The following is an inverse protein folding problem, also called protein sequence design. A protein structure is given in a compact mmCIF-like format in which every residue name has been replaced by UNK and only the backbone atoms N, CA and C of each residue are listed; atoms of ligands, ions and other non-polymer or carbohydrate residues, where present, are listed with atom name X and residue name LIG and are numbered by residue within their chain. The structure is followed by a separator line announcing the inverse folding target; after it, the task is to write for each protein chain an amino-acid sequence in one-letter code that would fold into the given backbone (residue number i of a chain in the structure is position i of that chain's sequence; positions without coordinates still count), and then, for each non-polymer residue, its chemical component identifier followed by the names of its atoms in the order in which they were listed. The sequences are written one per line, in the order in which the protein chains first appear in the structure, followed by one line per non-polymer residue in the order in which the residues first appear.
data_IF_508691765009
#
_entry.id   IF_508691765009
#
_cell.length_a   1.000
_cell.length_b   1.000
_cell.length_c   1.000
_cell.angle_alpha   90.00
_cell.angle_beta   90.00
_cell.angle_gamma   90.00
#
_symmetry.space_group_name_H-M   'P 1'
#
loop_
_entity.id
_entity.type
_entity.pdbx_description
1 polymer ?
#
# COMPACT_ATOMS: atom_id res chain seq x y z
N UNK A 1 -30.77 -72.16 60.97
CA UNK A 1 -30.25 -73.06 61.27
C UNK A 1 -29.22 -71.82 62.46
N UNK A 2 -28.86 -72.39 63.68
CA UNK A 2 -28.29 -71.56 64.75
C UNK A 2 -26.86 -71.96 64.23
N UNK A 3 -25.66 -70.75 64.22
CA UNK A 3 -24.42 -71.41 64.33
C UNK A 3 -24.17 -71.89 65.43
N UNK A 4 -22.92 -73.03 65.12
CA UNK A 4 -22.30 -73.12 66.88
C UNK A 4 -21.11 -72.31 67.19
N UNK A 5 -20.77 -72.00 68.33
CA UNK A 5 -19.79 -70.75 68.72
C UNK A 5 -18.39 -71.79 68.86
N UNK A 6 -17.66 -71.28 67.73
CA UNK A 6 -15.87 -72.11 67.96
C UNK A 6 -15.31 -72.03 69.22
N UNK A 7 -15.03 -73.42 70.26
CA UNK A 7 -14.63 -72.99 71.14
C UNK A 7 -12.86 -72.71 71.33
N UNK A 8 -12.37 -71.59 71.64
CA UNK A 8 -10.78 -71.21 71.10
C UNK A 8 -9.82 -71.75 72.79
N UNK A 9 -10.34 -72.27 73.72
CA UNK A 9 -9.69 -72.78 74.78
C UNK A 9 -10.14 -73.28 76.02
N UNK A 10 -9.67 -73.70 76.88
CA UNK A 10 -9.59 -74.07 78.43
C UNK A 10 -9.25 -73.96 79.26
N UNK A 11 -9.84 -73.36 80.43
CA UNK A 11 -9.21 -72.98 82.05
C UNK A 11 -9.58 -73.61 83.41
N UNK A 12 -9.32 -73.27 84.06
CA UNK A 12 -9.63 -74.59 85.31
C UNK A 12 -10.93 -74.09 86.06
N UNK A 13 -11.94 -72.99 84.95
CA UNK A 13 -12.78 -73.44 85.75
C UNK A 13 -14.23 -73.51 84.34
N UNK A 14 -13.55 -73.47 83.51
CA UNK A 14 -14.40 -74.21 82.19
C UNK A 14 -14.10 -73.54 80.53
N UNK A 15 -15.26 -73.88 79.90
CA UNK A 15 -14.91 -73.30 78.57
C UNK A 15 -15.59 -72.15 78.17
N UNK A 16 -13.61 -71.55 77.67
CA UNK A 16 -13.98 -69.77 77.03
C UNK A 16 -14.62 -69.26 75.62
N UNK A 17 -15.56 -68.74 75.23
CA UNK A 17 -16.40 -68.98 73.81
C UNK A 17 -16.13 -67.27 73.13
N UNK A 18 -15.47 -67.05 72.30
CA UNK A 18 -15.35 -65.69 71.29
C UNK A 18 -17.16 -65.56 71.89
N UNK A 19 -17.39 -63.97 72.68
CA UNK A 19 -18.38 -62.82 72.31
C UNK A 19 -18.35 -61.96 71.14
N UNK A 20 -18.82 -62.96 70.05
CA UNK A 20 -18.70 -61.79 68.35
C UNK A 20 -19.83 -60.63 68.54
N UNK A 21 -19.33 -59.31 68.97
CA UNK A 21 -20.19 -58.43 69.00
C UNK A 21 -20.65 -57.85 67.73
N UNK A 22 -21.68 -58.41 67.03
CA UNK A 22 -22.59 -57.64 65.60
C UNK A 22 -22.44 -56.38 65.85
N UNK A 23 -21.54 -55.38 64.72
CA UNK A 23 -21.85 -53.88 64.78
C UNK A 23 -22.71 -53.90 63.42
N UNK A 24 -23.91 -53.99 62.84
CA UNK A 24 -24.82 -53.68 61.87
C UNK A 24 -23.99 -52.49 60.71
N UNK A 25 -23.37 -52.31 59.73
CA UNK A 25 -23.17 -51.51 58.43
C UNK A 25 -24.41 -51.33 57.78
N UNK A 26 -25.68 -51.00 58.42
CA UNK A 26 -26.65 -50.99 57.22
C UNK A 26 -27.26 -49.56 57.10
N UNK A 27 -26.92 -48.73 58.04
CA UNK A 27 -27.62 -47.38 57.93
C UNK A 27 -27.03 -46.46 57.42
N UNK A 28 -25.38 -46.28 58.01
CA UNK A 28 -24.85 -45.38 57.16
C UNK A 28 -24.10 -45.26 55.97
N UNK A 29 -23.98 -46.20 55.22
CA UNK A 29 -23.46 -46.43 53.63
C UNK A 29 -24.97 -45.41 53.18
N UNK A 30 -26.17 -45.67 53.19
CA UNK A 30 -27.36 -45.57 52.57
C UNK A 30 -27.31 -43.84 52.88
N UNK A 31 -26.99 -43.41 53.53
CA UNK A 31 -26.82 -42.20 53.89
C UNK A 31 -25.77 -41.02 53.33
N UNK A 32 -24.73 -42.01 53.74
CA UNK A 32 -23.68 -40.97 52.80
C UNK A 32 -23.56 -41.50 50.93
N UNK A 33 -24.48 -42.27 49.80
CA UNK A 33 -24.80 -42.49 49.02
C UNK A 33 -25.68 -41.63 48.66
N UNK A 34 -26.77 -41.17 49.17
CA UNK A 34 -28.23 -39.84 48.75
C UNK A 34 -27.11 -38.65 48.88
N UNK A 35 -26.27 -38.16 50.10
CA UNK A 35 -25.62 -37.25 50.33
C UNK A 35 -24.52 -36.80 48.93
N UNK A 36 -24.09 -38.51 48.67
CA UNK A 36 -23.19 -38.49 47.41
C UNK A 36 -24.06 -37.71 46.09
N UNK A 37 -25.03 -38.79 46.11
CA UNK A 37 -25.86 -38.46 44.58
C UNK A 37 -26.54 -36.77 44.43
N UNK A 38 -26.99 -36.78 46.29
CA UNK A 38 -27.56 -35.15 45.46
C UNK A 38 -26.58 -33.86 45.50
N UNK A 39 -25.44 -34.22 46.07
CA UNK A 39 -23.89 -33.36 45.84
C UNK A 39 -23.56 -33.62 44.60
N UNK A 40 -23.42 -34.46 43.62
CA UNK A 40 -22.93 -35.03 42.53
C UNK A 40 -24.37 -33.79 41.58
N UNK A 41 -25.53 -34.04 41.57
CA UNK A 41 -26.00 -33.75 40.95
C UNK A 41 -26.50 -31.81 41.09
N UNK A 42 -26.55 -31.29 42.34
CA UNK A 42 -25.59 -29.86 42.86
C UNK A 42 -25.14 -29.42 41.84
N UNK A 43 -24.00 -30.08 42.08
CA UNK A 43 -22.69 -29.92 40.85
C UNK A 43 -22.74 -29.96 39.62
N UNK A 44 -24.00 -30.64 38.67
CA UNK A 44 -24.31 -30.90 37.20
C UNK A 44 -25.18 -29.14 37.28
N UNK A 45 -26.23 -29.42 38.52
CA UNK A 45 -26.72 -27.89 38.01
C UNK A 45 -26.16 -26.86 38.01
N UNK A 46 -25.37 -26.66 38.94
CA UNK A 46 -24.18 -25.47 38.76
C UNK A 46 -23.47 -25.29 37.67
N UNK A 47 -23.12 -26.63 37.02
CA UNK A 47 -21.95 -26.33 35.76
C UNK A 47 -22.63 -26.37 34.58
N UNK A 48 -24.16 -26.77 34.45
CA UNK A 48 -24.93 -26.50 33.53
C UNK A 48 -25.60 -24.91 33.50
N UNK A 49 -25.95 -24.60 34.36
CA UNK A 49 -26.30 -22.58 35.11
C UNK A 49 -24.95 -22.25 34.91
N UNK A 50 -23.72 -22.11 35.02
CA UNK A 50 -22.66 -21.61 34.87
C UNK A 50 -22.28 -21.54 32.75
N UNK A 51 -22.29 -22.65 32.34
CA UNK A 51 -22.53 -22.81 30.81
C UNK A 51 -23.48 -22.36 30.23
N UNK A 52 -24.66 -22.11 30.79
CA UNK A 52 -26.46 -21.52 29.86
C UNK A 52 -25.72 -19.63 30.59
N UNK A 53 -25.19 -19.36 31.64
CA UNK A 53 -24.80 -17.63 31.76
C UNK A 53 -23.24 -17.59 30.74
N UNK A 54 -22.57 -18.02 30.89
CA UNK A 54 -21.46 -18.63 29.84
C UNK A 54 -21.99 -17.65 28.25
N UNK A 55 -22.91 -18.73 28.24
CA UNK A 55 -23.38 -19.10 26.32
C UNK A 55 -24.18 -17.50 26.42
N UNK A 56 -25.28 -16.94 26.93
CA UNK A 56 -25.53 -15.95 27.13
C UNK A 56 -25.17 -14.69 26.97
N UNK A 57 -23.93 -14.48 27.46
CA UNK A 57 -22.88 -13.60 27.67
C UNK A 57 -22.29 -13.00 26.51
N UNK A 58 -21.83 -14.79 25.87
CA UNK A 58 -21.17 -14.97 24.77
C UNK A 58 -22.03 -13.79 23.62
N UNK A 59 -23.18 -14.43 23.34
CA UNK A 59 -24.51 -13.97 22.45
C UNK A 59 -24.95 -12.87 22.50
N UNK A 60 -24.45 -12.26 24.05
CA UNK A 60 -25.09 -10.72 24.31
C UNK A 60 -23.66 -10.09 23.75
N UNK A 61 -22.51 -10.48 23.98
CA UNK A 61 -21.28 -9.61 23.69
C UNK A 61 -21.30 -9.44 21.94
N UNK A 62 -21.70 -10.45 21.05
CA UNK A 62 -21.54 -10.41 19.71
C UNK A 62 -22.76 -9.85 18.95
N UNK A 63 -24.09 -9.81 19.85
CA UNK A 63 -25.06 -9.19 18.94
C UNK A 63 -24.80 -7.89 19.39
N UNK A 64 -24.08 -7.16 20.26
CA UNK A 64 -23.97 -5.40 19.96
C UNK A 64 -22.62 -5.00 19.40
N UNK A 65 -22.14 -6.05 18.68
CA UNK A 65 -20.59 -5.72 17.75
C UNK A 65 -20.75 -6.04 16.46
N UNK A 66 -22.11 -6.52 15.62
CA UNK A 66 -22.12 -6.78 14.15
C UNK A 66 -23.63 -6.62 13.56
N UNK A 67 -23.40 -4.65 13.91
CA UNK A 67 -24.40 -4.54 12.10
C UNK A 67 -24.33 -2.64 11.74
N UNK A 68 -23.84 -2.18 12.99
CA UNK A 68 -23.61 -0.62 12.16
C UNK A 68 -22.23 0.04 12.14
N UNK A 69 -21.23 -0.79 12.00
CA UNK A 69 -19.43 -0.51 11.54
C UNK A 69 -19.21 -0.54 10.28
N UNK A 70 -19.86 -0.89 9.58
CA UNK A 70 -19.71 -0.76 7.55
C UNK A 70 -20.50 0.98 7.47
N UNK A 71 -18.73 1.20 7.13
CA UNK A 71 -19.03 2.85 6.62
C UNK A 71 -19.32 3.23 5.20
N UNK A 72 -21.00 3.39 5.04
CA UNK A 72 -22.13 3.75 3.56
C UNK A 72 -21.83 5.10 3.07
N UNK A 73 -20.75 5.95 3.35
CA UNK A 73 -20.36 7.32 2.87
C UNK A 73 -20.30 6.68 1.56
N UNK A 74 -20.13 8.17 0.99
CA UNK A 74 -20.25 7.68 -0.66
C UNK A 74 -18.51 7.72 -0.98
N UNK A 75 -17.82 8.46 0.01
CA UNK A 75 -15.98 7.69 -0.05
C UNK A 75 -16.12 6.28 0.14
N UNK A 76 -16.63 6.23 0.80
CA UNK A 76 -15.92 4.48 1.25
C UNK A 76 -16.61 3.31 0.41
N UNK A 77 -18.05 3.99 -0.33
CA UNK A 77 -18.91 3.27 -1.23
C UNK A 77 -18.00 3.41 -2.64
N UNK A 78 -17.36 4.15 -2.97
CA UNK A 78 -16.40 4.54 -4.26
C UNK A 78 -15.21 3.31 -3.68
N UNK A 79 -14.81 4.01 -2.69
CA UNK A 79 -13.60 3.06 -2.75
C UNK A 79 -13.49 1.70 -2.91
N UNK A 80 -14.60 1.01 -2.01
CA UNK A 80 -14.62 -0.24 -1.62
C UNK A 80 -15.34 -0.62 -3.35
N UNK A 81 -16.34 0.11 -4.44
CA UNK A 81 -16.17 -0.51 -5.38
C UNK A 81 -15.09 -0.14 -6.36
N UNK A 82 -14.35 0.52 -6.25
CA UNK A 82 -13.15 0.61 -7.00
C UNK A 82 -12.00 -0.78 -6.70
N UNK A 83 -11.50 -1.01 -5.44
CA UNK A 83 -11.11 -2.00 -5.03
C UNK A 83 -12.00 -3.36 -5.76
N UNK A 84 -13.17 -3.60 -5.46
CA UNK A 84 -13.55 -4.58 -6.25
C UNK A 84 -13.61 -5.07 -7.70
N UNK A 85 -13.08 -3.78 -8.20
CA UNK A 85 -13.02 -4.18 -9.86
C UNK A 85 -12.00 -4.48 -9.85
N UNK A 86 -10.53 -3.95 -9.43
CA UNK A 86 -9.38 -4.14 -9.15
C UNK A 86 -9.09 -5.40 -9.16
N UNK A 87 -9.97 -6.45 -8.15
CA UNK A 87 -9.86 -7.75 -7.69
C UNK A 87 -10.16 -8.99 -8.27
N UNK A 88 -9.09 -9.64 -8.79
CA UNK A 88 -9.16 -11.09 -9.54
C UNK A 88 -9.98 -11.98 -8.52
N UNK A 89 -11.64 -12.08 -8.20
CA UNK A 89 -12.01 -13.54 -7.44
C UNK A 89 -11.99 -14.76 -7.64
N UNK A 90 -11.35 -14.80 -8.98
CA UNK A 90 -11.49 -16.22 -9.45
C UNK A 90 -10.12 -17.13 -9.43
N UNK A 91 -8.99 -16.25 -8.81
CA UNK A 91 -7.71 -16.42 -8.77
C UNK A 91 -7.75 -16.68 -6.79
N UNK A 92 -9.20 -16.59 -6.06
CA UNK A 92 -8.53 -16.41 -4.44
C UNK A 92 -8.20 -17.77 -3.96
N UNK A 93 -8.03 -18.76 -4.41
CA UNK A 93 -7.47 -20.06 -4.08
C UNK A 93 -6.13 -20.20 -3.96
N UNK A 94 -5.77 -19.22 -4.77
CA UNK A 94 -4.15 -18.97 -4.77
C UNK A 94 -3.38 -17.62 -4.22
N UNK A 95 -4.08 -16.98 -3.57
CA UNK A 95 -3.98 -15.52 -2.78
C UNK A 95 -2.32 -15.73 -1.81
N UNK A 96 -2.15 -16.78 -1.39
CA UNK A 96 -0.75 -17.13 -0.60
C UNK A 96 0.12 -17.00 -1.37
N UNK A 97 0.03 -17.45 -2.94
CA UNK A 97 1.51 -17.39 -3.92
C UNK A 97 1.43 -16.71 -4.67
N UNK A 98 0.37 -15.87 -5.00
CA UNK A 98 0.05 -14.70 -5.93
C UNK A 98 -0.73 -13.48 -5.99
N UNK A 99 -0.47 -12.96 -4.77
CA UNK A 99 -1.12 -11.71 -4.09
C UNK A 99 -1.70 -10.47 -5.12
N UNK A 100 -0.50 -10.81 -6.13
CA UNK A 100 -0.90 -9.59 -7.34
C UNK A 100 -1.75 -9.78 -8.27
N UNK A 101 -1.92 -11.03 -8.69
CA UNK A 101 -2.66 -11.75 -9.75
C UNK A 101 -4.42 -11.46 -9.08
N UNK A 102 -4.36 -11.73 -7.53
CA UNK A 102 -5.51 -11.56 -7.30
C UNK A 102 -6.03 -10.19 -6.57
N UNK A 103 -5.09 -9.43 -6.48
CA UNK A 103 -5.54 -7.85 -6.18
C UNK A 103 -5.78 -7.14 -7.15
N UNK A 104 -5.04 -7.32 -8.64
CA UNK A 104 -4.73 -6.48 -9.44
C UNK A 104 -5.23 -7.20 -10.47
N UNK A 105 -5.27 -8.56 -10.86
CA UNK A 105 -5.65 -9.23 -12.08
C UNK A 105 -6.77 -8.63 -12.68
N UNK A 106 -8.39 -8.01 -11.99
CA UNK A 106 -9.54 -7.52 -12.60
C UNK A 106 -9.18 -6.25 -13.28
N UNK A 107 -8.32 -5.58 -12.96
CA UNK A 107 -7.85 -3.97 -13.40
C UNK A 107 -7.15 -4.01 -14.60
N UNK A 108 -5.99 -5.44 -14.57
CA UNK A 108 -5.66 -5.50 -15.79
C UNK A 108 -6.09 -5.94 -16.85
N UNK A 109 -7.13 -6.95 -16.63
CA UNK A 109 -7.98 -7.31 -17.57
C UNK A 109 -9.25 -6.41 -18.17
N UNK A 110 -9.25 -4.80 -17.30
CA UNK A 110 -10.05 -4.10 -18.07
C UNK A 110 -9.07 -2.61 -18.50
N UNK A 111 -8.49 -3.12 -18.63
CA UNK A 111 -6.81 -1.76 -18.70
C UNK A 111 -5.72 -2.02 -19.32
N UNK A 112 -6.29 -2.47 -20.98
CA UNK A 112 -5.34 -2.98 -21.55
C UNK A 112 -4.14 -1.82 -22.50
N UNK A 113 -2.75 -2.24 -22.49
CA UNK A 113 -2.04 -1.15 -22.84
C UNK A 113 -2.20 -1.14 -24.34
N UNK A 114 -2.69 0.88 -24.70
CA UNK A 114 -3.20 0.63 -26.03
C UNK A 114 -1.81 0.56 -26.71
N UNK A 115 -1.79 0.70 -28.71
CA UNK A 115 -0.61 0.70 -29.16
C UNK A 115 0.39 2.04 -29.04
N UNK A 116 -0.13 2.76 -28.00
CA UNK A 116 0.79 4.20 -27.74
C UNK A 116 0.97 4.47 -26.18
N UNK A 117 0.58 3.37 -25.95
CA UNK A 117 1.54 3.26 -24.39
C UNK A 117 2.47 1.99 -24.29
N UNK A 118 3.27 3.04 -23.45
CA UNK A 118 4.50 1.89 -23.25
C UNK A 118 3.96 1.05 -22.12
N UNK A 119 3.33 1.47 -21.12
CA UNK A 119 2.85 1.05 -19.81
C UNK A 119 1.28 1.48 -19.65
N UNK A 120 0.31 0.49 -18.60
CA UNK A 120 -0.53 1.18 -18.03
C UNK A 120 -0.31 0.84 -16.67
N UNK A 121 -0.79 1.81 -15.48
CA UNK A 121 -0.56 2.14 -14.38
C UNK A 121 -1.99 2.70 -13.54
N UNK A 122 -2.07 2.29 -12.50
CA UNK A 122 -2.98 3.17 -11.63
C UNK A 122 -2.51 4.80 -11.47
N UNK A 123 -1.35 5.03 -11.53
CA UNK A 123 -0.60 6.45 -11.56
C UNK A 123 -0.91 7.22 -12.44
N UNK A 124 -0.41 6.26 -13.81
CA UNK A 124 -0.59 6.80 -14.99
C UNK A 124 -2.33 7.40 -15.17
N UNK A 125 -3.07 5.76 -15.18
CA UNK A 125 -4.34 6.66 -15.01
C UNK A 125 -5.13 7.89 -14.00
N UNK A 126 -4.44 8.59 -13.20
CA UNK A 126 -4.22 9.58 -12.37
C UNK A 126 -3.96 10.83 -13.00
N UNK A 127 -2.63 10.70 -13.40
CA UNK A 127 -2.18 11.80 -14.20
C UNK A 127 -2.57 12.18 -15.46
N UNK A 128 -3.33 11.32 -16.60
CA UNK A 128 -4.02 11.46 -17.73
C UNK A 128 -5.61 12.18 -17.11
N UNK A 129 -6.23 12.03 -15.90
CA UNK A 129 -6.93 12.36 -15.59
C UNK A 129 -7.38 14.23 -14.80
N UNK A 130 -5.60 14.09 -14.33
CA UNK A 130 -5.37 15.19 -13.59
C UNK A 130 -4.73 16.37 -14.96
N UNK A 131 -4.47 16.05 -15.94
CA UNK A 131 -3.61 16.54 -17.50
C UNK A 131 -4.83 16.88 -18.34
N UNK A 132 -5.82 16.00 -18.41
CA UNK A 132 -7.10 16.94 -18.81
C UNK A 132 -7.43 17.91 -17.90
N UNK A 133 -7.45 17.68 -16.85
CA UNK A 133 -8.40 19.17 -15.99
C UNK A 133 -7.34 19.92 -16.19
N UNK A 134 -5.91 20.13 -16.33
CA UNK A 134 -4.87 20.85 -16.51
C UNK A 134 -5.35 21.58 -17.74
N UNK A 135 -5.15 20.96 -18.87
CA UNK A 135 -5.81 21.31 -20.14
C UNK A 135 -7.12 22.12 -20.03
N UNK A 136 -7.86 21.70 -19.88
CA UNK A 136 -9.13 22.22 -19.35
C UNK A 136 -8.80 23.85 -18.76
N UNK A 137 -8.12 24.20 -17.71
CA UNK A 137 -7.89 25.60 -16.57
C UNK A 137 -6.85 26.15 -18.09
N UNK A 138 -5.82 25.41 -18.88
CA UNK A 138 -5.45 26.35 -19.84
C UNK A 138 -5.74 26.59 -20.91
N UNK A 139 -7.09 26.30 -21.26
CA UNK A 139 -7.73 26.61 -22.76
C UNK A 139 -8.55 27.72 -22.37
N UNK A 140 -8.94 27.72 -20.92
CA UNK A 140 -9.88 28.61 -20.70
C UNK A 140 -9.31 30.24 -20.85
N UNK A 141 -10.50 31.24 -21.20
CA UNK A 141 -10.12 32.69 -21.26
C UNK A 141 -9.01 33.31 -20.45
N UNK A 142 -8.05 33.94 -20.93
CA UNK A 142 -7.35 34.50 -20.14
C UNK A 142 -8.06 35.61 -19.54
N UNK A 143 -8.06 35.61 -17.69
CA UNK A 143 -8.58 36.87 -17.35
C UNK A 143 -7.78 37.87 -16.62
N UNK A 144 -6.54 37.23 -16.48
CA UNK A 144 -5.43 38.64 -16.06
C UNK A 144 -4.63 38.76 -17.17
N UNK A 145 -4.81 39.70 -18.51
CA UNK A 145 -4.41 39.74 -19.54
C UNK A 145 -3.42 40.74 -19.37
N UNK A 146 -2.75 41.13 -18.45
CA UNK A 146 -1.13 41.58 -17.76
C UNK A 146 -0.28 40.58 -18.37
N UNK A 147 0.67 41.05 -19.32
CA UNK A 147 1.86 40.34 -19.30
C UNK A 147 3.00 40.02 -18.64
N UNK A 148 2.79 40.68 -17.52
CA UNK A 148 3.76 40.27 -16.46
C UNK A 148 2.95 39.09 -15.75
N UNK A 149 1.51 39.06 -15.66
CA UNK A 149 0.89 37.86 -14.75
C UNK A 149 1.51 36.34 -15.32
N UNK A 150 1.42 35.53 -14.18
CA UNK A 150 2.01 34.20 -14.53
C UNK A 150 0.96 33.44 -15.34
N UNK A 151 -0.79 34.01 -15.25
CA UNK A 151 -1.96 33.06 -16.44
C UNK A 151 -1.72 33.69 -17.71
N UNK A 152 -1.55 34.59 -17.79
CA UNK A 152 -1.27 35.15 -19.30
C UNK A 152 0.40 34.63 -19.79
N UNK A 153 1.56 34.50 -19.02
CA UNK A 153 2.90 33.55 -19.24
C UNK A 153 2.20 32.83 -19.64
N UNK A 154 1.82 31.55 -18.57
CA UNK A 154 1.54 30.08 -19.12
C UNK A 154 0.91 29.63 -20.12
N UNK A 155 -0.50 30.28 -19.84
CA UNK A 155 -1.55 29.89 -21.09
C UNK A 155 -1.24 30.45 -22.33
N UNK A 156 -0.51 31.78 -22.93
CA UNK A 156 0.00 31.96 -23.70
C UNK A 156 1.29 31.15 -24.61
N UNK A 157 1.94 30.30 -23.55
CA UNK A 157 3.28 29.16 -23.70
C UNK A 157 2.36 28.12 -23.92
N UNK A 158 1.40 27.99 -23.75
CA UNK A 158 0.41 26.59 -23.69
C UNK A 158 0.38 26.64 -25.20
N UNK A 159 -0.81 27.93 -25.73
CA UNK A 159 -1.36 28.01 -26.96
C UNK A 159 -0.43 27.95 -28.02
N UNK A 160 0.97 28.72 -27.84
CA UNK A 160 2.13 28.82 -29.06
C UNK A 160 2.76 27.32 -29.21
N UNK A 161 2.86 26.63 -27.73
CA UNK A 161 3.47 25.34 -28.18
C UNK A 161 2.44 24.37 -29.15
N UNK A 162 0.72 24.81 -28.21
CA UNK A 162 -0.11 23.91 -28.97
C UNK A 162 -0.43 24.21 -30.44
N UNK A 163 0.18 24.98 -31.34
CA UNK A 163 0.43 25.49 -32.50
C UNK A 163 0.79 25.01 -33.60
N UNK A 164 0.32 23.99 -34.30
CA UNK A 164 1.17 23.13 -34.87
C UNK A 164 1.52 23.82 -36.19
N UNK A 165 1.22 24.82 -36.69
CA UNK A 165 1.52 25.38 -38.23
C UNK A 165 2.82 25.96 -37.80
N UNK A 166 2.89 27.01 -36.65
CA UNK A 166 3.87 27.59 -36.55
C UNK A 166 5.04 26.33 -35.80
N UNK A 167 5.07 25.57 -35.19
CA UNK A 167 5.79 24.47 -35.01
C UNK A 167 6.66 23.85 -36.10
N UNK A 168 5.36 23.21 -36.83
CA UNK A 168 6.01 22.43 -38.08
C UNK A 168 6.77 23.62 -39.27
N UNK A 169 5.88 24.54 -39.31
CA UNK A 169 6.90 25.48 -40.38
C UNK A 169 8.39 26.30 -40.17
N UNK A 170 8.23 26.88 -39.22
CA UNK A 170 8.78 26.95 -37.63
C UNK A 170 9.86 26.82 -37.20
N UNK A 171 9.72 25.20 -36.56
CA UNK A 171 10.94 24.82 -35.67
C UNK A 171 12.56 24.39 -36.31
N UNK A 172 12.85 24.19 -37.61
CA UNK A 172 13.89 23.65 -37.88
C UNK A 172 14.35 25.18 -38.57
N UNK A 173 14.29 26.28 -38.68
CA UNK A 173 14.84 27.55 -38.80
C UNK A 173 14.86 28.24 -37.70
N UNK A 174 14.08 28.38 -36.42
CA UNK A 174 14.40 28.79 -34.96
C UNK A 174 15.44 27.81 -34.48
N UNK A 175 15.61 26.49 -34.56
CA UNK A 175 17.05 25.83 -34.20
C UNK A 175 18.42 25.51 -34.81
N UNK A 176 17.79 26.10 -36.12
CA UNK A 176 19.05 26.18 -36.95
C UNK A 176 19.53 27.79 -36.59
N UNK A 177 18.76 28.61 -36.90
CA UNK A 177 19.21 30.27 -36.24
C UNK A 177 20.17 30.11 -35.41
N UNK A 178 19.28 29.49 -34.00
CA UNK A 178 19.74 28.94 -32.59
C UNK A 178 21.49 28.39 -32.48
N UNK A 179 21.56 27.42 -33.27
CA UNK A 179 22.78 26.73 -33.55
C UNK A 179 23.75 27.58 -34.42
N UNK A 180 23.41 28.33 -35.04
CA UNK A 180 24.40 29.07 -35.99
C UNK A 180 24.76 30.39 -35.20
N UNK A 181 24.08 30.59 -34.02
CA UNK A 181 24.04 32.10 -33.28
C UNK A 181 25.59 31.74 -32.97
N UNK A 182 26.26 32.79 -33.23
CA UNK A 182 27.60 33.38 -32.64
C UNK A 182 27.67 33.18 -31.15
N UNK A 183 26.90 34.05 -30.53
CA UNK A 183 26.35 33.88 -29.07
C UNK A 183 26.27 33.17 -27.89
N UNK A 184 25.63 32.17 -29.05
CA UNK A 184 25.08 30.92 -28.12
C UNK A 184 26.07 29.34 -28.54
N UNK A 185 25.85 28.80 -29.34
CA UNK A 185 26.50 27.20 -29.57
C UNK A 185 27.93 27.80 -30.64
N UNK A 186 27.62 28.91 -31.47
CA UNK A 186 29.01 29.20 -32.64
C UNK A 186 28.80 28.02 -33.47
N UNK A 187 27.74 27.61 -33.89
CA UNK A 187 27.91 26.32 -35.37
C UNK A 187 27.56 25.02 -34.59
N UNK A 188 27.62 24.70 -35.91
CA UNK A 188 27.65 22.62 -35.84
C UNK A 188 28.07 22.61 -37.03
N UNK A 189 29.38 22.01 -37.05
CA UNK A 189 29.90 21.28 -38.03
C UNK A 189 29.17 20.47 -39.35
N UNK A 190 28.23 19.98 -39.00
CA UNK A 190 26.95 19.52 -39.86
C UNK A 190 26.62 20.19 -40.91
N UNK A 191 26.59 21.47 -40.58
CA UNK A 191 26.04 22.74 -41.13
C UNK A 191 26.98 23.23 -42.09
N UNK A 192 28.23 23.20 -42.11
CA UNK A 192 29.34 23.71 -42.85
C UNK A 192 29.54 23.11 -43.92
N UNK A 193 30.01 23.72 -44.91
CA UNK A 193 30.47 23.27 -45.95
C UNK A 193 31.59 21.89 -46.42
N UNK A 194 32.20 22.32 -44.61
CA UNK A 194 33.78 21.23 -45.22
C UNK A 194 33.69 20.63 -43.56
N UNK A 195 33.67 19.35 -43.89
CA UNK A 195 34.06 18.08 -42.86
C UNK A 195 35.70 18.38 -42.23
N UNK A 196 36.26 18.98 -42.46
CA UNK A 196 37.92 19.47 -41.93
C UNK A 196 38.15 20.68 -40.95
N UNK A 197 36.59 21.60 -41.46
CA UNK A 197 36.35 22.33 -40.09
C UNK A 197 35.61 21.41 -39.13
N UNK A 198 35.03 20.74 -39.18
CA UNK A 198 34.87 19.50 -37.95
C UNK A 198 35.49 19.44 -36.88
N UNK A 199 37.01 19.05 -36.97
CA UNK A 199 38.11 18.81 -36.23
C UNK A 199 38.57 20.40 -35.49
N UNK A 200 38.16 21.41 -35.88
CA UNK A 200 38.84 22.44 -36.15
C UNK A 200 37.81 23.45 -35.17
N UNK A 201 36.52 22.49 -34.90
CA UNK A 201 35.32 23.22 -34.02
C UNK A 201 35.50 23.38 -32.37
N UNK A 202 36.32 22.56 -31.96
CA UNK A 202 36.72 22.27 -30.42
C UNK A 202 37.95 23.50 -30.32
N UNK A 203 38.25 24.20 -31.33
CA UNK A 203 39.74 25.15 -31.66
C UNK A 203 38.87 26.39 -31.93
N UNK A 204 38.22 26.89 -31.77
CA UNK A 204 37.36 28.31 -32.20
C UNK A 204 38.37 29.01 -31.72
N UNK A 205 38.81 30.18 -32.59
CA UNK A 205 39.86 30.64 -32.50
C UNK A 205 39.95 31.71 -31.11
N UNK A 206 38.65 32.17 -30.87
CA UNK A 206 38.23 33.06 -30.18
C UNK A 206 37.63 33.01 -28.67
N UNK A 207 37.25 31.55 -28.36
CA UNK A 207 36.76 30.78 -27.32
C UNK A 207 36.86 29.61 -27.11
N UNK A 208 37.57 29.55 -25.56
CA UNK A 208 38.01 28.14 -25.14
C UNK A 208 36.31 27.29 -24.74
N UNK A 209 36.74 25.78 -25.12
CA UNK A 209 35.90 25.19 -24.67
C UNK A 209 35.23 25.06 -23.51
N UNK A 210 35.78 25.76 -22.65
CA UNK A 210 34.79 26.14 -21.17
C UNK A 210 33.89 27.22 -21.19
N UNK A 211 34.22 28.02 -22.51
CA UNK A 211 33.30 29.25 -22.82
C UNK A 211 31.80 28.79 -23.43
N UNK A 212 32.26 27.63 -24.49
CA UNK A 212 31.25 27.04 -25.31
C UNK A 212 30.52 26.30 -24.36
N UNK A 213 30.89 25.62 -23.58
CA UNK A 213 30.39 24.63 -22.67
C UNK A 213 29.43 25.47 -21.76
N UNK A 214 30.08 26.48 -21.22
CA UNK A 214 29.06 27.47 -20.66
C UNK A 214 27.72 28.18 -21.09
N UNK A 215 27.88 28.49 -22.24
CA UNK A 215 26.82 28.97 -23.03
C UNK A 215 25.89 27.52 -23.66
N UNK A 216 26.06 26.71 -23.50
CA UNK A 216 25.23 25.21 -23.35
C UNK A 216 24.50 24.78 -22.20
N UNK A 217 25.41 25.11 -21.43
CA UNK A 217 25.07 24.73 -19.87
C UNK A 217 24.14 25.83 -19.54
N UNK A 218 24.66 26.88 -19.45
CA UNK A 218 23.99 28.08 -18.57
C UNK A 218 23.02 28.51 -19.55
N UNK A 219 23.26 28.81 -20.36
CA UNK A 219 22.06 29.64 -21.24
C UNK A 219 20.77 28.95 -22.06
N UNK A 220 21.54 28.02 -22.13
CA UNK A 220 20.37 26.51 -23.02
C UNK A 220 19.92 25.70 -22.34
N UNK A 221 20.43 25.36 -20.97
CA UNK A 221 19.99 24.35 -20.00
C UNK A 221 20.72 22.64 -20.10
N UNK A 222 20.99 22.70 -21.49
CA UNK A 222 21.99 21.56 -22.09
C UNK A 222 23.00 20.97 -21.38
N UNK A 223 23.21 19.68 -21.27
CA UNK A 223 24.02 18.94 -20.56
C UNK A 223 24.69 18.44 -21.31
N UNK A 224 26.33 18.77 -21.90
CA UNK A 224 26.65 17.98 -22.85
C UNK A 224 28.16 17.68 -22.01
N UNK A 225 29.30 16.80 -22.35
CA UNK A 225 29.80 15.90 -21.47
C UNK A 225 30.26 15.74 -19.91
N UNK A 226 29.68 16.69 -19.45
CA UNK A 226 29.11 16.40 -18.01
C UNK A 226 28.12 17.26 -17.48
N UNK A 227 27.59 17.09 -15.93
CA UNK A 227 26.25 17.92 -16.27
C UNK A 227 26.53 18.91 -14.57
N UNK A 228 26.51 19.97 -14.55
CA UNK A 228 26.94 21.33 -13.96
C UNK A 228 25.64 21.73 -13.35
N UNK A 229 25.39 21.02 -12.27
CA UNK A 229 24.04 21.90 -11.15
C UNK A 229 24.23 22.27 -10.10
N UNK A 230 23.58 23.22 -9.68
CA UNK A 230 23.82 23.93 -8.14
C UNK A 230 22.75 22.62 -7.29
N UNK A 231 23.00 22.23 -6.74
CA UNK A 231 22.08 21.76 -5.48
C UNK A 231 22.42 22.06 -3.91
N UNK A 232 20.98 21.58 -2.68
CA UNK A 232 21.84 22.12 -1.96
C UNK A 232 22.99 20.75 -0.99
N UNK A 233 23.37 21.58 -0.11
CA UNK A 233 24.94 20.39 0.80
C UNK A 233 23.77 19.46 1.49
N UNK A 234 24.57 18.56 1.09
CA UNK A 234 23.86 17.00 2.00
C UNK A 234 24.17 17.43 3.75
N UNK A 235 24.98 17.86 4.25
CA UNK A 235 25.08 17.86 5.56
C UNK A 235 24.97 19.37 5.73
N UNK A 236 24.71 20.30 5.18
CA UNK A 236 24.26 21.70 5.11
C UNK A 236 23.17 22.55 4.60
N UNK A 237 21.50 21.91 4.48
CA UNK A 237 20.72 22.78 3.72
C UNK A 237 20.36 24.12 3.37
N UNK A 238 21.19 25.11 4.11
CA UNK A 238 21.45 26.34 4.21
C UNK A 238 22.47 26.56 3.24
N UNK A 239 23.32 25.68 2.37
CA UNK A 239 24.25 25.71 1.74
C UNK A 239 23.83 25.04 0.13
N UNK A 240 24.44 25.93 -0.90
CA UNK A 240 24.38 25.30 -2.31
C UNK A 240 26.05 25.06 -3.13
N UNK A 241 26.24 23.54 -3.42
CA UNK A 241 27.24 23.53 -4.17
C UNK A 241 26.66 23.39 -5.61
N UNK A 242 27.64 23.08 -6.46
CA UNK A 242 28.10 22.74 -7.67
C UNK A 242 28.44 21.42 -7.41
N UNK A 243 27.88 20.31 -8.26
CA UNK A 243 27.68 19.57 -8.86
C UNK A 243 27.92 18.93 -10.06
N UNK A 244 28.93 18.35 -10.71
CA UNK A 244 29.49 18.23 -11.68
C UNK A 244 29.71 16.60 -12.42
#
# INVERSE_FOLDING_TARGET
MRSIPEIIGLDEKGVVVNAGRNRTISGRVWFGTLIFLGVLSLALIITVIVQARNHAKYDNTNKNKNENDVCLTQGCISAATHQLRSIDSAVSSNLCKDFYTYACGGWQKTHPIQSFDVERTILGDIIDRRDTEIERLLDSPIIRSNQRSWEYKVKTYYTECRDDYIRVNNTASYMIALIQDPATVNGWYMFDNSAENASQEFLVKNETLYQQMSHIHGDLGNLAVFGIRTRFDEDDPTIKRLEV
#
